data_IF_385286663822
#
_entry.id   IF_385286663822
#
_cell.length_a   1.000
_cell.length_b   1.000
_cell.length_c   1.000
_cell.angle_alpha   90.00
_cell.angle_beta   90.00
_cell.angle_gamma   90.00
#
_symmetry.space_group_name_H-M   'P 1'
#
loop_
_entity.id
_entity.type
_entity.pdbx_description
1 polymer ?
#
# COMPACT_ATOMS: atom_id res chain seq x y z
N UNK A 1 -19.72 54.94 31.58
CA UNK A 1 -20.68 54.04 31.56
C UNK A 1 -20.75 53.44 30.12
N UNK A 2 -20.47 53.70 29.06
CA UNK A 2 -19.99 53.72 27.32
C UNK A 2 -19.28 52.70 26.96
N UNK A 3 -17.75 53.19 27.60
CA UNK A 3 -16.92 52.64 26.77
C UNK A 3 -16.63 51.61 27.74
N UNK A 4 -17.03 51.46 28.88
CA UNK A 4 -17.28 50.17 29.65
C UNK A 4 -17.67 48.72 29.40
N UNK A 5 -18.84 49.09 28.65
CA UNK A 5 -19.72 48.43 27.70
C UNK A 5 -19.58 48.19 26.70
N UNK A 6 -18.30 48.64 26.20
CA UNK A 6 -18.20 48.46 24.50
C UNK A 6 -16.57 47.68 24.84
N UNK A 7 -15.86 47.58 26.01
CA UNK A 7 -14.90 46.63 26.49
C UNK A 7 -15.49 45.08 26.53
N UNK A 8 -16.76 45.33 27.50
CA UNK A 8 -17.26 44.04 27.52
C UNK A 8 -17.79 43.33 26.79
N UNK A 9 -18.40 44.19 25.53
CA UNK A 9 -19.11 43.26 24.34
C UNK A 9 -17.85 42.97 23.47
N UNK A 10 -16.71 43.50 23.65
CA UNK A 10 -15.52 42.89 22.76
C UNK A 10 -15.08 41.70 23.57
N UNK A 11 -14.65 41.74 24.78
CA UNK A 11 -14.49 40.28 25.38
C UNK A 11 -15.38 39.34 24.65
N UNK A 12 -16.69 39.65 25.14
CA UNK A 12 -17.89 38.74 24.59
C UNK A 12 -17.78 38.44 23.27
N UNK A 13 -17.73 38.73 22.29
CA UNK A 13 -16.83 38.19 21.08
C UNK A 13 -16.28 38.00 20.94
N UNK A 14 -14.76 38.18 21.43
CA UNK A 14 -13.75 37.13 21.27
C UNK A 14 -13.72 35.88 21.98
N UNK A 15 -14.16 36.08 23.10
CA UNK A 15 -14.58 34.39 23.85
C UNK A 15 -15.58 33.57 22.59
N UNK A 16 -16.39 34.13 22.53
CA UNK A 16 -17.45 33.30 21.33
C UNK A 16 -16.87 32.97 20.48
N UNK A 17 -15.97 33.94 20.18
CA UNK A 17 -14.32 33.70 18.74
C UNK A 17 -13.95 31.74 19.16
N UNK A 18 -12.97 32.33 20.08
CA UNK A 18 -12.26 31.45 20.76
C UNK A 18 -12.79 30.06 20.96
N UNK A 19 -14.12 30.30 21.85
CA UNK A 19 -15.09 28.87 21.77
C UNK A 19 -15.41 28.64 20.78
N UNK A 20 -15.60 29.34 19.08
CA UNK A 20 -15.97 28.64 18.24
C UNK A 20 -14.70 28.15 17.28
N UNK A 21 -13.44 28.72 17.83
CA UNK A 21 -12.57 27.99 17.40
C UNK A 21 -11.73 26.57 17.91
N UNK A 22 -12.32 26.50 19.24
CA UNK A 22 -12.25 25.32 19.84
C UNK A 22 -13.39 24.00 19.69
N UNK A 23 -14.20 24.47 18.66
CA UNK A 23 -14.99 23.57 18.47
C UNK A 23 -15.14 23.08 17.34
N UNK A 24 -14.39 23.86 16.28
CA UNK A 24 -13.64 23.73 14.58
C UNK A 24 -12.64 22.37 15.17
N UNK A 25 -11.68 22.64 15.88
CA UNK A 25 -10.48 22.23 16.51
C UNK A 25 -11.02 20.67 16.65
N UNK A 26 -11.76 20.98 17.67
CA UNK A 26 -12.14 19.50 18.32
C UNK A 26 -13.04 18.71 17.07
N UNK A 27 -13.76 18.97 16.50
CA UNK A 27 -14.38 18.33 15.45
C UNK A 27 -13.54 17.67 14.31
N UNK A 28 -12.02 18.62 13.77
CA UNK A 28 -11.59 17.99 13.23
C UNK A 28 -10.30 17.03 14.07
N UNK A 29 -10.36 16.92 15.39
CA UNK A 29 -9.73 15.78 15.63
C UNK A 29 -10.71 14.36 16.14
N UNK A 30 -12.04 14.86 16.25
CA UNK A 30 -12.78 14.08 16.34
C UNK A 30 -13.19 12.85 14.90
N UNK A 31 -13.52 13.94 13.76
CA UNK A 31 -13.42 13.65 12.46
C UNK A 31 -11.51 12.36 12.30
N UNK A 32 -10.62 12.95 12.96
CA UNK A 32 -9.59 12.20 12.44
C UNK A 32 -9.64 11.07 13.19
N UNK A 33 -9.97 10.87 14.46
CA UNK A 33 -10.22 9.37 15.24
C UNK A 33 -11.56 8.49 14.86
N UNK A 34 -12.67 9.54 14.55
CA UNK A 34 -13.65 8.31 14.45
C UNK A 34 -13.97 7.60 12.52
N UNK A 35 -13.79 8.77 11.71
CA UNK A 35 -14.21 8.84 10.69
C UNK A 35 -13.32 8.40 9.49
N UNK A 36 -12.54 9.30 9.37
CA UNK A 36 -11.39 9.34 8.61
C UNK A 36 -10.94 7.94 8.27
N UNK A 37 -10.22 7.62 9.45
CA UNK A 37 -9.54 5.85 9.50
C UNK A 37 -10.03 4.70 8.92
N UNK A 38 -11.75 5.04 8.95
CA UNK A 38 -12.85 4.02 8.49
C UNK A 38 -13.27 3.69 7.26
N UNK A 39 -12.50 5.03 6.53
CA UNK A 39 -12.73 5.62 5.06
C UNK A 39 -12.40 4.88 3.91
N UNK A 40 -12.45 4.04 3.29
CA UNK A 40 -10.94 3.33 1.92
C UNK A 40 -11.43 4.27 0.41
N UNK A 41 -10.52 5.00 -0.02
CA UNK A 41 -10.45 5.39 -1.30
C UNK A 41 -10.13 4.38 -1.87
N UNK A 42 -10.07 4.38 -3.11
CA UNK A 42 -9.78 3.94 -4.74
C UNK A 42 -8.71 4.71 -5.13
N UNK A 43 -7.40 4.72 -5.60
CA UNK A 43 -6.51 5.72 -6.33
C UNK A 43 -6.30 4.71 -7.76
N UNK A 44 -7.05 5.14 -8.62
CA UNK A 44 -6.73 4.88 -10.38
C UNK A 44 -5.28 5.56 -10.96
N UNK A 45 -4.37 4.99 -11.00
CA UNK A 45 -2.85 5.11 -12.24
C UNK A 45 -3.35 4.86 -13.65
N UNK A 46 -2.80 5.57 -14.22
CA UNK A 46 -2.92 4.96 -15.70
C UNK A 46 -1.40 4.96 -15.76
N UNK A 47 -0.92 3.90 -16.51
CA UNK A 47 0.51 3.70 -16.65
C UNK A 47 0.99 3.03 -18.23
N UNK A 48 1.00 4.26 -18.62
CA UNK A 48 1.36 3.70 -20.55
C UNK A 48 2.63 3.65 -20.58
N UNK A 49 2.77 2.25 -21.31
CA UNK A 49 3.80 1.58 -21.59
C UNK A 49 3.84 1.66 -23.17
N UNK A 50 5.24 2.18 -23.45
CA UNK A 50 5.71 1.96 -24.99
C UNK A 50 5.43 0.37 -25.97
N UNK A 51 6.05 -0.12 -25.35
CA UNK A 51 5.90 -1.57 -25.80
C UNK A 51 5.28 -2.70 -24.94
N UNK A 52 4.00 -1.93 -24.51
CA UNK A 52 3.20 -3.14 -23.89
C UNK A 52 2.65 -4.21 -25.12
N UNK A 53 2.16 -5.19 -25.58
CA UNK A 53 1.58 -6.08 -25.82
C UNK A 53 0.11 -6.06 -26.07
N UNK A 54 -0.11 -6.22 -27.15
CA UNK A 54 -2.12 -6.27 -27.24
C UNK A 54 -3.01 -6.70 -25.90
N UNK A 55 -2.56 -7.70 -25.37
CA UNK A 55 -2.90 -8.84 -24.52
C UNK A 55 -2.72 -7.90 -23.06
N UNK A 56 -1.99 -7.07 -22.54
CA UNK A 56 -1.89 -6.55 -21.16
C UNK A 56 -1.94 -4.84 -21.52
N UNK A 57 -2.89 -4.36 -22.80
CA UNK A 57 -3.93 -3.41 -22.84
C UNK A 57 -4.92 -3.43 -21.95
N UNK A 58 -5.40 -2.62 -21.03
CA UNK A 58 -6.16 -2.52 -19.89
C UNK A 58 -5.75 -3.92 -18.47
N UNK A 59 -4.30 -4.23 -18.66
CA UNK A 59 -3.99 -5.24 -17.22
C UNK A 59 -4.28 -4.05 -16.20
N UNK A 60 -4.82 -4.90 -15.20
CA UNK A 60 -5.36 -4.14 -13.60
C UNK A 60 -4.36 -4.53 -12.70
N UNK A 61 -3.35 -3.98 -11.72
CA UNK A 61 -2.84 -4.66 -11.08
C UNK A 61 -3.22 -3.51 -9.67
N UNK A 62 -3.60 -4.70 -8.73
CA UNK A 62 -4.42 -3.75 -7.48
C UNK A 62 -3.54 -4.56 -6.28
N UNK A 63 -3.10 -2.84 -5.99
CA UNK A 63 -2.38 -2.98 -4.45
C UNK A 63 -3.08 -2.73 -3.35
N UNK A 64 -2.84 -3.78 -2.33
CA UNK A 64 -2.78 -3.58 -1.15
C UNK A 64 -1.83 -3.43 -0.37
N UNK A 65 -1.77 -2.74 1.23
CA UNK A 65 -0.40 -2.65 1.59
C UNK A 65 -0.85 -2.20 3.12
N UNK A 66 -0.46 -2.94 3.87
CA UNK A 66 -0.04 -2.24 5.85
C UNK A 66 -1.83 -2.32 5.87
N UNK A 67 -2.14 -3.21 6.14
CA UNK A 67 -4.01 -3.29 6.90
C UNK A 67 -3.43 -3.60 8.53
N UNK A 68 -2.45 -3.96 8.76
CA UNK A 68 -2.46 -3.92 10.20
C UNK A 68 -3.56 -4.43 11.02
N UNK A 69 -4.36 -5.82 10.19
CA UNK A 69 -5.40 -6.37 10.75
C UNK A 69 -5.45 -6.86 12.24
N UNK A 70 -5.98 -6.77 13.16
CA UNK A 70 -6.28 -6.57 14.32
C UNK A 70 -6.76 -5.35 15.51
N UNK A 71 -6.28 -4.25 15.18
CA UNK A 71 -5.71 -2.99 15.75
C UNK A 71 -6.78 -2.22 15.21
N UNK A 72 -6.71 -1.39 14.27
CA UNK A 72 -7.38 -0.44 13.27
C UNK A 72 -8.48 -1.04 11.77
N UNK A 73 -7.68 -1.95 11.64
CA UNK A 73 -8.57 -2.75 10.54
C UNK A 73 -9.11 -4.38 10.61
N UNK A 74 -10.51 -4.64 11.34
CA UNK A 74 -11.09 -5.51 11.48
C UNK A 74 -11.49 -6.74 10.28
N UNK A 75 -12.16 -7.62 11.00
CA UNK A 75 -13.18 -8.35 10.24
C UNK A 75 -14.05 -7.45 8.73
N UNK A 76 -15.02 -6.48 9.74
CA UNK A 76 -15.51 -6.05 8.28
C UNK A 76 -15.22 -4.88 7.82
N UNK A 77 -13.92 -4.24 8.06
CA UNK A 77 -13.12 -3.70 7.53
C UNK A 77 -12.43 -4.54 5.89
N UNK A 78 -11.54 -5.87 6.46
CA UNK A 78 -11.66 -6.86 5.03
C UNK A 78 -12.53 -7.18 4.22
N UNK A 79 -13.87 -7.13 4.66
CA UNK A 79 -14.61 -7.32 4.00
C UNK A 79 -15.37 -6.82 3.32
N UNK A 80 -15.38 -5.61 3.17
CA UNK A 80 -15.33 -4.05 2.66
C UNK A 80 -14.14 -4.34 1.74
N UNK A 81 -12.97 -4.46 1.98
CA UNK A 81 -12.25 -4.14 1.39
C UNK A 81 -12.57 -5.16 -0.16
N UNK A 82 -12.29 -6.37 0.05
CA UNK A 82 -12.47 -7.58 -0.65
C UNK A 82 -13.81 -7.96 -1.54
N UNK A 83 -14.58 -7.14 -1.12
CA UNK A 83 -16.45 -6.30 -2.23
C UNK A 83 -15.24 -5.33 -3.02
N UNK A 84 -14.85 -4.40 -2.54
CA UNK A 84 -14.20 -3.13 -3.28
C UNK A 84 -13.20 -3.67 -4.03
N UNK A 85 -12.27 -4.41 -3.96
CA UNK A 85 -11.36 -4.97 -4.70
C UNK A 85 -11.83 -5.87 -5.75
N UNK A 86 -12.92 -6.87 -5.54
CA UNK A 86 -13.68 -7.36 -6.75
C UNK A 86 -14.31 -6.33 -7.74
N UNK A 87 -15.30 -5.01 -7.06
CA UNK A 87 -15.25 -4.05 -8.35
C UNK A 87 -14.40 -3.76 -9.04
N UNK A 88 -13.25 -3.67 -8.69
CA UNK A 88 -12.17 -3.67 -9.94
C UNK A 88 -12.07 -4.21 -10.73
N UNK A 89 -12.62 -5.69 -10.75
CA UNK A 89 -12.00 -6.50 -11.42
C UNK A 89 -10.61 -7.29 -11.48
N UNK A 90 -9.68 -6.93 -10.96
CA UNK A 90 -8.57 -7.10 -11.29
C UNK A 90 -7.92 -8.15 -11.84
N UNK A 91 -6.67 -7.85 -12.49
CA UNK A 91 -6.11 -9.02 -13.11
C UNK A 91 -4.87 -9.84 -12.16
N UNK A 92 -4.44 -8.92 -11.71
CA UNK A 92 -3.76 -9.60 -10.24
C UNK A 92 -3.99 -8.40 -9.28
N UNK A 93 -3.61 -8.79 -7.80
CA UNK A 93 -3.78 -8.55 -6.84
C UNK A 93 -2.31 -9.01 -6.01
N UNK A 94 -2.13 -7.67 -5.76
CA UNK A 94 -0.43 -7.69 -4.94
C UNK A 94 -0.66 -7.01 -3.35
N UNK A 95 -0.06 -7.76 -2.07
CA UNK A 95 0.21 -7.68 -1.37
C UNK A 95 1.23 -6.89 -0.53
N UNK A 96 1.83 -5.74 -0.22
CA UNK A 96 3.11 -5.32 -0.27
C UNK A 96 3.54 -5.01 1.19
N UNK A 97 2.95 -6.07 2.12
CA UNK A 97 3.04 -6.16 3.70
C UNK A 97 2.38 -5.47 4.71
N UNK A 98 2.95 -6.32 5.88
CA UNK A 98 2.00 -5.34 6.86
C UNK A 98 0.61 -5.83 7.25
N UNK A 99 0.14 -7.17 6.80
CA UNK A 99 -1.01 -7.54 6.69
C UNK A 99 -1.52 -7.68 8.36
N UNK A 100 -0.90 -8.26 8.88
CA UNK A 100 -1.19 -8.31 10.55
C UNK A 100 -0.44 -7.04 11.61
N UNK A 101 -0.57 -6.43 12.33
CA UNK A 101 -0.74 -5.87 13.66
C UNK A 101 0.17 -6.61 14.41
N UNK A 102 1.31 -5.68 14.84
CA UNK A 102 2.69 -6.98 15.75
C UNK A 102 1.85 -6.98 16.88
N UNK A 103 0.82 -6.29 17.59
CA UNK A 103 0.48 -6.81 18.59
C UNK A 103 -0.93 -6.96 18.60
N UNK A 104 -1.17 -7.92 17.70
CA UNK A 104 -2.19 -8.87 17.70
C UNK A 104 -2.33 -10.07 17.88
N UNK A 105 -2.36 -10.49 18.87
CA UNK A 105 -2.94 -12.17 19.06
C UNK A 105 -3.20 -12.66 18.24
N UNK A 106 -2.63 -13.21 17.12
CA UNK A 106 -3.04 -14.09 15.92
C UNK A 106 -3.52 -15.75 16.66
N UNK A 107 -4.52 -16.15 16.44
CA UNK A 107 -5.26 -17.68 16.68
C UNK A 107 -5.24 -18.19 15.45
N UNK A 108 -5.25 -19.77 15.67
CA UNK A 108 -5.41 -20.39 14.45
C UNK A 108 -7.23 -19.99 13.68
N UNK A 109 -8.08 -19.31 14.70
CA UNK A 109 -9.32 -18.77 14.27
C UNK A 109 -9.11 -17.56 13.44
N UNK A 110 -8.42 -16.71 13.96
CA UNK A 110 -8.18 -15.69 13.63
C UNK A 110 -7.38 -15.87 12.15
N UNK A 111 -6.28 -16.71 11.97
CA UNK A 111 -5.93 -16.91 10.31
C UNK A 111 -6.85 -17.32 9.55
N UNK A 112 -7.78 -18.57 9.86
CA UNK A 112 -8.50 -18.75 9.30
C UNK A 112 -9.59 -18.04 8.81
N UNK A 113 -9.99 -17.04 9.53
CA UNK A 113 -10.93 -16.18 9.03
C UNK A 113 -10.36 -15.34 8.05
N UNK A 114 -8.95 -14.67 8.14
CA UNK A 114 -8.71 -13.54 7.03
C UNK A 114 -8.54 -14.46 5.73
N UNK A 115 -7.85 -15.51 5.99
CA UNK A 115 -7.86 -16.67 5.19
C UNK A 115 -8.96 -16.70 4.26
N UNK A 116 -9.79 -16.85 4.83
CA UNK A 116 -11.24 -17.10 4.15
C UNK A 116 -11.92 -16.28 3.55
N UNK A 117 -11.45 -14.76 3.99
CA UNK A 117 -12.25 -13.27 3.49
C UNK A 117 -10.92 -13.09 2.35
N UNK A 118 -9.70 -13.12 1.98
CA UNK A 118 -8.75 -12.76 1.43
C UNK A 118 -9.18 -13.66 -0.06
N UNK A 119 -9.64 -15.05 0.55
CA UNK A 119 -9.34 -16.08 -1.09
C UNK A 119 -10.53 -15.76 -1.94
N UNK A 120 -11.70 -15.01 -0.99
CA UNK A 120 -12.77 -14.44 -2.38
C UNK A 120 -12.28 -13.35 -2.96
N UNK A 121 -11.27 -12.84 -2.56
CA UNK A 121 -10.50 -11.76 -4.27
C UNK A 121 -10.53 -13.07 -5.13
N UNK A 122 -11.80 -11.93 -6.22
CA UNK A 122 -11.30 -12.86 -7.80
C UNK A 122 -10.25 -11.82 -8.04
N UNK A 123 -9.44 -12.44 -9.22
CA UNK A 123 -8.62 -12.42 -9.93
C UNK A 123 -8.41 -13.19 -11.25
N UNK A 124 -7.99 -12.72 -12.81
CA UNK A 124 -7.78 -13.63 -14.06
C UNK A 124 -6.51 -14.26 -14.13
N UNK A 125 -5.07 -13.83 -13.23
CA UNK A 125 -3.62 -13.87 -13.51
C UNK A 125 -3.07 -14.18 -12.15
N UNK A 126 -3.99 -14.18 -11.17
CA UNK A 126 -2.96 -14.53 -9.84
C UNK A 126 -2.98 -13.02 -8.43
N UNK A 127 -2.76 -13.89 -7.80
CA UNK A 127 -2.51 -12.84 -6.39
C UNK A 127 -1.02 -13.21 -5.69
N UNK A 128 -0.34 -12.35 -5.56
CA UNK A 128 0.93 -12.01 -4.92
C UNK A 128 1.42 -11.23 -3.95
N UNK A 129 1.90 -11.91 -2.90
CA UNK A 129 2.16 -11.01 -1.65
C UNK A 129 3.66 -11.13 -0.96
N UNK A 130 4.37 -10.47 -0.34
CA UNK A 130 5.56 -10.04 0.40
C UNK A 130 5.15 -9.91 1.58
N UNK A 131 6.05 -10.30 2.26
CA UNK A 131 5.58 -9.79 3.98
C UNK A 131 6.78 -8.64 4.37
N UNK A 132 6.04 -7.79 5.15
CA UNK A 132 6.01 -6.56 5.56
C UNK A 132 7.17 -6.56 7.22
N UNK A 133 7.44 -5.98 7.99
CA UNK A 133 8.36 -6.21 9.45
C UNK A 133 7.63 -6.75 9.95
N UNK A 134 6.15 -6.58 10.01
CA UNK A 134 5.26 -6.33 11.36
C UNK A 134 4.95 -8.55 11.07
N UNK A 135 4.58 -8.70 9.67
CA UNK A 135 4.30 -9.91 9.01
C UNK A 135 5.76 -10.67 9.81
N UNK A 136 6.31 -10.59 9.57
CA UNK A 136 8.05 -11.24 9.80
C UNK A 136 8.32 -11.39 11.52
N UNK A 137 7.13 -11.34 12.11
CA UNK A 137 6.69 -11.75 13.73
C UNK A 137 5.80 -12.90 13.93
N UNK A 138 5.16 -13.28 12.72
CA UNK A 138 4.00 -14.34 12.96
C UNK A 138 4.09 -15.67 12.10
N UNK A 139 4.53 -16.70 13.00
CA UNK A 139 4.82 -18.04 11.84
C UNK A 139 3.37 -18.76 10.78
N UNK A 140 2.36 -18.01 11.74
CA UNK A 140 1.37 -18.06 10.75
C UNK A 140 1.09 -17.42 9.28
N UNK A 141 2.00 -16.79 9.32
CA UNK A 141 1.66 -15.63 7.95
C UNK A 141 2.13 -16.11 6.85
N UNK A 142 3.27 -17.44 6.78
CA UNK A 142 2.92 -18.01 5.12
C UNK A 142 1.61 -19.41 4.82
N UNK A 143 0.75 -19.93 6.25
CA UNK A 143 -0.13 -20.68 5.92
C UNK A 143 -1.66 -19.43 5.69
N UNK A 144 -1.54 -17.96 5.88
CA UNK A 144 -2.69 -17.32 5.75
C UNK A 144 -2.58 -16.76 4.17
N UNK A 145 -1.14 -16.68 3.70
CA UNK A 145 -1.03 -16.24 2.57
C UNK A 145 -1.09 -17.45 1.75
N UNK A 146 -0.92 -18.67 2.05
CA UNK A 146 -1.27 -19.86 1.17
C UNK A 146 -3.13 -20.19 1.12
N UNK A 147 -3.48 -20.29 1.92
CA UNK A 147 -4.60 -20.55 2.00
C UNK A 147 -5.43 -19.39 1.58
N UNK A 148 -4.98 -18.03 1.55
CA UNK A 148 -5.87 -17.06 1.16
C UNK A 148 -5.68 -17.41 -0.43
N UNK A 149 -4.64 -18.19 -1.00
CA UNK A 149 -4.55 -18.14 -2.45
C UNK A 149 -3.44 -17.38 -3.28
N UNK A 150 -2.62 -16.54 -1.95
CA UNK A 150 -1.25 -15.90 -2.62
C UNK A 150 -0.15 -16.40 -2.97
N UNK A 151 0.54 -16.33 -3.81
CA UNK A 151 2.16 -16.35 -3.81
C UNK A 151 2.72 -15.79 -2.99
N UNK A 152 3.67 -16.41 -2.12
CA UNK A 152 4.36 -15.58 -1.45
C UNK A 152 5.72 -15.27 -2.60
N UNK A 153 6.07 -14.30 -2.56
CA UNK A 153 7.13 -13.58 -3.08
C UNK A 153 8.14 -13.23 -2.70
N UNK A 154 7.92 -13.35 -1.35
CA UNK A 154 9.74 -13.42 -0.55
C UNK A 154 10.60 -13.50 -1.14
N UNK A 155 11.88 -13.12 -1.45
CA UNK A 155 12.89 -13.17 -2.20
C UNK A 155 12.77 -13.68 -3.54
N UNK A 156 12.08 -13.88 -4.42
CA UNK A 156 11.77 -14.70 -5.26
C UNK A 156 10.74 -14.00 -6.74
N UNK A 157 10.54 -14.57 -7.68
CA UNK A 157 9.46 -14.10 -8.25
C UNK A 157 8.48 -15.18 -9.37
N UNK A 158 7.77 -14.48 -10.14
CA UNK A 158 6.85 -15.46 -10.66
C UNK A 158 7.19 -14.63 -12.23
N UNK A 159 6.22 -15.56 -13.48
CA UNK A 159 6.37 -14.55 -14.61
C UNK A 159 4.15 -15.01 -14.77
N UNK A 160 4.03 -14.16 -15.54
CA UNK A 160 2.48 -13.57 -15.79
C UNK A 160 2.27 -13.96 -17.17
N UNK A 161 1.70 -14.90 -17.61
CA UNK A 161 1.39 -15.57 -19.25
C UNK A 161 0.50 -14.56 -19.62
N UNK A 162 -0.32 -14.15 -20.56
CA UNK A 162 -1.60 -13.82 -21.63
C UNK A 162 -1.38 -14.29 -22.62
N UNK A 163 -2.12 -15.53 -23.12
CA UNK A 163 -1.99 -16.01 -24.44
C UNK A 163 -0.69 -17.09 -25.04
N UNK A 164 -0.02 -17.38 -24.03
CA UNK A 164 1.28 -17.75 -24.32
C UNK A 164 2.26 -17.29 -24.17
N UNK A 165 2.46 -15.81 -24.27
CA UNK A 165 3.90 -15.31 -23.82
C UNK A 165 4.05 -14.61 -22.59
N UNK A 166 5.13 -15.00 -22.09
CA UNK A 166 5.45 -14.15 -20.82
C UNK A 166 5.56 -12.73 -20.78
N UNK A 167 4.96 -11.69 -20.27
CA UNK A 167 4.96 -10.46 -20.67
C UNK A 167 4.85 -9.52 -19.29
N UNK A 168 5.05 -9.65 -18.17
CA UNK A 168 4.73 -9.56 -16.90
C UNK A 168 5.73 -10.52 -16.05
N UNK A 169 6.74 -9.93 -15.63
CA UNK A 169 7.30 -10.56 -14.86
C UNK A 169 7.46 -9.86 -13.67
N UNK A 170 7.16 -10.53 -12.24
CA UNK A 170 7.02 -9.92 -11.01
C UNK A 170 7.96 -10.51 -9.97
N UNK A 171 8.99 -9.65 -9.30
CA UNK A 171 9.48 -10.18 -8.08
C UNK A 171 9.30 -9.54 -7.01
N UNK A 172 9.49 -10.16 -5.60
CA UNK A 172 9.52 -9.72 -4.65
C UNK A 172 10.71 -9.71 -3.54
N UNK A 173 10.65 -8.57 -2.35
CA UNK A 173 11.70 -8.46 -1.59
C UNK A 173 11.24 -8.49 -0.52
N UNK A 174 11.53 -9.66 0.51
CA UNK A 174 10.96 -9.74 1.97
C UNK A 174 11.60 -8.36 2.55
N UNK A 175 10.69 -7.53 3.92
CA UNK A 175 11.29 -6.62 4.96
C UNK A 175 12.20 -7.28 5.92
N UNK A 176 12.92 -8.47 5.64
CA UNK A 176 13.79 -9.14 6.65
C UNK A 176 15.12 -8.07 6.53
N UNK A 177 15.15 -7.44 7.65
CA UNK A 177 16.48 -6.69 7.73
C UNK A 177 18.10 -6.69 7.79
N UNK A 178 18.10 -8.42 7.86
CA UNK A 178 19.68 -8.72 8.07
C UNK A 178 19.80 -9.15 6.37
N UNK A 179 19.85 -8.55 5.45
CA UNK A 179 19.60 -8.96 3.74
C UNK A 179 19.59 -7.60 3.35
N UNK A 180 20.31 -7.08 2.78
CA UNK A 180 20.45 -6.77 1.78
C UNK A 180 19.59 -7.28 0.09
N UNK A 181 19.36 -5.69 -0.16
CA UNK A 181 18.59 -5.90 -1.17
C UNK A 181 18.64 -6.68 -2.51
N UNK A 182 20.09 -6.54 -2.86
CA UNK A 182 20.05 -7.01 -3.96
C UNK A 182 20.62 -8.31 -3.72
N UNK A 183 20.93 -9.34 -3.10
CA UNK A 183 20.94 -10.70 -2.40
C UNK A 183 19.33 -11.50 -2.35
N UNK A 184 18.70 -10.26 -1.84
CA UNK A 184 16.66 -10.64 -2.01
C UNK A 184 16.96 -11.03 -3.41
N UNK A 185 17.14 -10.33 -4.00
CA UNK A 185 17.00 -10.01 -5.67
C UNK A 185 17.90 -11.38 -6.60
N UNK A 186 18.31 -11.18 -6.00
CA UNK A 186 19.92 -11.93 -6.89
C UNK A 186 19.30 -12.81 -8.17
N UNK A 187 18.45 -13.90 -7.29
CA UNK A 187 17.70 -15.21 -7.84
C UNK A 187 16.73 -14.57 -9.00
N UNK A 188 16.27 -13.57 -8.75
CA UNK A 188 15.20 -12.86 -9.73
C UNK A 188 16.00 -12.39 -10.61
N UNK A 189 17.22 -11.31 -10.35
CA UNK A 189 17.62 -10.56 -11.97
C UNK A 189 18.42 -11.99 -12.37
N UNK A 190 19.07 -13.01 -11.52
CA UNK A 190 19.62 -13.82 -12.55
C UNK A 190 18.93 -14.70 -13.57
N UNK A 191 18.05 -14.75 -12.98
CA UNK A 191 16.66 -15.29 -14.34
C UNK A 191 16.81 -14.67 -15.05
N UNK A 192 15.95 -13.07 -14.87
CA UNK A 192 16.01 -12.38 -15.89
C UNK A 192 17.44 -11.54 -17.07
N UNK A 193 18.15 -12.27 -16.44
CA UNK A 193 19.47 -12.09 -17.28
C UNK A 193 19.54 -13.47 -18.33
N UNK A 194 18.76 -14.20 -18.08
CA UNK A 194 19.06 -15.61 -18.53
C UNK A 194 17.81 -15.80 -19.23
N UNK A 195 16.93 -15.27 -18.66
CA UNK A 195 15.55 -15.60 -19.99
C UNK A 195 15.74 -15.27 -20.90
N UNK A 196 15.84 -15.57 -21.98
CA UNK A 196 15.71 -15.36 -23.67
C UNK A 196 13.73 -15.29 -23.97
N UNK A 197 13.63 -14.03 -24.00
CA UNK A 197 12.23 -14.08 -24.78
C UNK A 197 12.41 -13.26 -26.42
N UNK A 198 10.60 -13.68 -26.51
CA UNK A 198 10.48 -13.06 -28.16
C UNK A 198 9.95 -12.27 -27.80
N UNK A 199 9.78 -11.29 -27.15
CA UNK A 199 9.05 -9.95 -27.03
C UNK A 199 9.35 -8.97 -25.32
N UNK A 200 8.90 -7.85 -25.76
CA UNK A 200 9.33 -7.16 -24.02
C UNK A 200 8.32 -7.85 -22.74
N UNK A 201 9.17 -7.72 -22.26
CA UNK A 201 8.30 -7.77 -20.62
C UNK A 201 8.76 -7.09 -20.09
N UNK A 202 7.48 -6.56 -19.27
CA UNK A 202 7.45 -5.16 -18.30
C UNK A 202 7.54 -6.04 -17.08
N UNK A 203 8.40 -5.47 -15.82
CA UNK A 203 9.16 -5.69 -15.21
C UNK A 203 8.74 -5.23 -13.56
N UNK A 204 8.16 -5.64 -12.72
CA UNK A 204 7.24 -5.33 -11.54
C UNK A 204 8.08 -5.54 -10.17
N UNK A 205 8.41 -5.27 -9.65
CA UNK A 205 9.14 -5.21 -8.22
C UNK A 205 8.11 -5.00 -7.06
N UNK A 206 8.01 -5.91 -5.80
CA UNK A 206 7.54 -5.55 -4.72
C UNK A 206 8.36 -5.27 -3.70
N UNK A 207 8.20 -4.15 -3.26
CA UNK A 207 9.26 -4.24 -1.75
C UNK A 207 8.26 -3.81 -0.84
N UNK A 208 8.27 -3.56 0.70
CA UNK A 208 7.77 -3.18 1.79
C UNK A 208 8.33 -1.73 1.77
N UNK A 209 9.44 -1.57 2.39
CA UNK A 209 9.82 -0.23 2.61
C UNK A 209 10.63 0.52 1.29
N UNK A 210 9.68 1.73 0.83
CA UNK A 210 10.73 2.18 -0.38
C UNK A 210 12.28 2.69 -0.44
N UNK A 211 12.55 2.81 0.59
CA UNK A 211 14.11 3.32 0.47
C UNK A 211 14.97 2.17 0.83
N UNK A 212 14.70 0.72 0.49
CA UNK A 212 15.42 -0.20 0.23
C UNK A 212 16.03 -0.47 -1.07
N UNK A 213 15.45 0.13 -2.16
CA UNK A 213 15.10 0.43 -2.53
C UNK A 213 16.77 1.48 -3.74
N UNK A 214 17.47 1.99 -3.04
CA UNK A 214 18.30 2.96 -2.67
C UNK A 214 20.01 2.26 -2.70
N UNK A 215 19.74 1.44 -1.95
CA UNK A 215 20.83 -0.17 -2.25
C UNK A 215 20.98 -1.05 -3.42
N UNK A 216 19.60 -0.55 -4.34
CA UNK A 216 20.11 -1.76 -5.80
C UNK A 216 21.48 -1.34 -6.79
N UNK A 217 22.28 -1.91 -6.70
CA UNK A 217 22.98 -1.69 -7.86
C UNK A 217 22.86 -1.56 -9.30
N UNK A 218 21.73 -2.95 -9.49
CA UNK A 218 21.15 -2.95 -10.48
C UNK A 218 19.60 -2.68 -10.43
N UNK A 219 19.10 -1.46 -11.24
CA UNK A 219 17.59 -1.94 -11.40
C UNK A 219 16.79 -1.88 -12.52
N UNK A 220 16.87 -3.38 -13.17
CA UNK A 220 15.89 -3.70 -14.35
C UNK A 220 14.47 -3.42 -14.36
N UNK A 221 13.99 -3.07 -13.29
CA UNK A 221 12.02 -3.07 -13.17
C UNK A 221 11.47 -1.70 -13.53
N UNK A 222 10.65 -1.82 -14.25
CA UNK A 222 9.82 -0.82 -15.06
C UNK A 222 8.92 0.23 -13.40
N UNK A 223 8.31 -0.95 -13.20
CA UNK A 223 7.30 -0.54 -12.15
C UNK A 223 7.70 -0.87 -10.32
N UNK A 224 7.86 -0.15 -9.19
CA UNK A 224 8.03 -0.86 -8.17
C UNK A 224 6.91 -0.34 -7.20
N UNK A 225 6.41 -0.97 -6.52
CA UNK A 225 5.23 -1.26 -5.64
C UNK A 225 5.69 -0.61 -4.20
N UNK A 226 5.58 -0.28 -3.28
CA UNK A 226 5.97 -0.20 -2.00
C UNK A 226 4.80 0.06 -1.10
N UNK A 227 4.95 -0.30 -0.12
CA UNK A 227 3.95 0.22 1.47
C UNK A 227 5.04 0.79 2.34
N UNK A 228 4.58 0.61 3.60
CA UNK A 228 5.08 0.84 4.76
C UNK A 228 4.66 2.11 5.56
N UNK A 229 4.92 3.54 4.35
CA UNK A 229 4.57 4.84 4.79
C UNK A 229 3.71 5.63 5.48
N UNK A 230 2.41 4.63 4.71
CA UNK A 230 1.03 5.16 5.36
C UNK A 230 0.61 6.54 4.94
N UNK A 231 1.42 7.26 4.04
CA UNK A 231 1.34 8.77 3.49
C UNK A 231 1.43 9.34 4.99
N UNK A 232 2.31 8.68 6.04
CA UNK A 232 2.74 9.36 7.48
C UNK A 232 1.77 9.58 8.27
N UNK A 233 0.17 8.95 8.03
CA UNK A 233 -1.43 9.13 8.90
C UNK A 233 -1.63 10.55 8.29
N UNK A 234 -0.63 11.56 8.82
CA UNK A 234 -1.24 13.14 9.01
C UNK A 234 -0.40 13.60 7.67
N UNK A 235 -1.09 14.41 7.21
CA UNK A 235 -1.16 15.19 6.00
C UNK A 235 -1.62 16.28 6.24
N UNK A 236 -0.41 17.30 5.41
CA UNK A 236 -1.30 18.79 5.33
C UNK A 236 -1.41 19.16 3.75
N UNK A 237 -2.71 19.36 3.31
CA UNK A 237 -2.67 19.38 1.91
C UNK A 237 -1.91 20.50 1.04
N UNK A 238 -1.32 20.25 0.02
CA UNK A 238 -0.02 20.61 -0.68
C UNK A 238 1.08 20.50 0.09
N UNK A 239 1.48 20.45 1.08
CA UNK A 239 2.95 20.02 1.54
C UNK A 239 2.92 18.80 1.72
N UNK A 240 2.60 17.93 2.04
CA UNK A 240 2.41 16.55 2.41
C UNK A 240 2.55 15.90 3.55
N UNK A 241 3.18 14.89 4.07
CA UNK A 241 2.97 13.99 5.07
C UNK A 241 4.29 14.86 5.90
N UNK A 242 3.27 14.36 7.83
CA UNK A 242 4.34 15.44 8.38
C UNK A 242 4.85 14.43 9.01
N UNK A 243 5.28 12.75 8.56
CA UNK A 243 5.36 12.01 9.60
C UNK A 243 6.15 11.19 8.50
N UNK A 244 7.92 11.17 9.03
CA UNK A 244 8.34 10.15 7.60
C UNK A 244 9.14 8.90 8.77
N UNK A 245 8.49 7.50 8.00
CA UNK A 245 8.99 6.52 8.87
C UNK A 245 10.42 6.11 8.39
N UNK A 246 11.15 5.37 9.56
CA UNK A 246 12.64 4.93 9.17
C UNK A 246 12.31 3.75 7.74
N UNK A 247 13.00 4.02 6.60
CA UNK A 247 12.81 3.31 5.69
C UNK A 247 11.91 3.69 4.58
N UNK A 248 11.55 4.75 4.78
CA UNK A 248 10.34 6.01 3.90
C UNK A 248 10.90 7.28 3.70
N UNK A 249 12.43 7.45 4.26
CA UNK A 249 12.92 9.01 4.55
C UNK A 249 12.82 10.03 3.48
N UNK A 250 13.48 9.07 2.08
CA UNK A 250 14.17 8.98 0.85
C UNK A 250 12.31 9.58 -0.04
N UNK A 251 11.82 8.14 0.19
CA UNK A 251 10.81 8.13 -0.83
C UNK A 251 9.57 8.40 0.26
N UNK A 252 8.84 9.32 0.17
CA UNK A 252 7.59 9.67 1.26
C UNK A 252 6.25 9.84 0.54
N UNK A 253 6.45 10.35 -0.60
CA UNK A 253 5.31 10.66 -1.53
C UNK A 253 4.87 9.42 -2.17
N UNK A 254 3.26 9.73 -2.87
CA UNK A 254 2.81 8.41 -3.25
C UNK A 254 3.71 8.38 -4.72
N UNK A 255 4.28 8.92 -5.36
CA UNK A 255 5.41 8.33 -6.89
C UNK A 255 6.63 9.09 -6.65
N UNK A 256 7.23 8.34 -7.49
CA UNK A 256 8.47 9.07 -7.90
C UNK A 256 8.95 8.37 -9.32
N UNK A 257 9.42 8.93 -10.37
CA UNK A 257 9.93 8.67 -11.43
C UNK A 257 11.67 8.76 -10.94
N UNK A 258 12.69 7.21 -11.14
CA UNK A 258 13.81 6.75 -11.02
C UNK A 258 14.18 6.10 -11.76
N UNK A 259 15.21 6.62 -12.65
CA UNK A 259 15.79 6.74 -14.12
C UNK A 259 14.51 6.35 -14.66
N UNK A 260 14.40 4.79 -15.47
CA UNK A 260 13.43 4.50 -16.30
C UNK A 260 12.53 3.71 -15.59
N UNK A 261 12.01 3.67 -13.93
CA UNK A 261 11.09 3.57 -12.86
C UNK A 261 10.15 4.10 -12.88
N UNK A 262 8.94 3.53 -12.53
CA UNK A 262 8.12 4.33 -11.88
C UNK A 262 7.75 3.72 -10.11
N UNK A 263 8.39 3.96 -9.18
CA UNK A 263 8.03 4.02 -7.79
C UNK A 263 6.67 4.75 -7.23
N UNK A 264 5.65 3.69 -6.60
CA UNK A 264 4.36 3.97 -6.51
C UNK A 264 4.56 3.20 -4.70
N UNK A 265 3.84 4.82 -3.68
CA UNK A 265 4.35 4.28 -2.21
C UNK A 265 2.69 4.28 -2.05
N UNK A 266 2.12 2.89 -1.09
CA UNK A 266 1.06 3.13 -0.62
C UNK A 266 0.42 3.97 0.28
N UNK A 267 -0.50 4.48 0.80
CA UNK A 267 -0.96 5.26 2.00
C UNK A 267 -1.57 3.94 2.91
N UNK A 268 -1.34 2.81 2.61
CA UNK A 268 -2.06 1.48 3.37
C UNK A 268 -3.77 1.96 3.91
N UNK A 269 -3.84 0.81 4.45
CA UNK A 269 -5.12 0.54 4.80
C UNK A 269 -5.55 0.87 6.62
N UNK A 270 -4.79 0.38 7.31
CA UNK A 270 -4.78 -0.20 8.47
C UNK A 270 -4.34 1.92 9.12
N UNK A 271 -3.64 1.61 10.49
CA UNK A 271 -3.17 2.76 11.29
C UNK A 271 -2.85 2.53 12.54
N UNK A 272 -1.27 2.84 12.86
CA UNK A 272 -0.78 3.04 13.51
C UNK A 272 -0.92 3.42 14.90
N UNK A 273 -1.94 4.90 14.82
CA UNK A 273 -2.30 5.87 15.75
C UNK A 273 -3.56 5.59 15.84
N UNK A 274 -4.69 4.75 15.10
CA UNK A 274 -5.79 4.72 15.06
C UNK A 274 -6.47 6.39 14.89
N UNK A 275 -5.43 7.43 14.11
CA UNK A 275 -5.77 8.35 13.99
C UNK A 275 -5.03 8.77 12.37
N UNK A 276 -6.17 9.44 11.39
CA UNK A 276 -5.97 9.72 10.07
C UNK A 276 -6.33 11.10 10.26
N UNK A 277 -5.96 11.96 9.53
CA UNK A 277 -6.00 13.29 9.18
C UNK A 277 -5.30 13.80 7.90
N UNK A 278 -6.10 14.28 6.67
CA UNK A 278 -6.09 14.82 5.38
C UNK A 278 -5.22 13.30 4.52
N UNK A 279 -5.32 11.96 4.63
CA UNK A 279 -4.81 11.41 4.78
C UNK A 279 -5.55 9.81 4.49
N UNK A 280 -6.55 10.02 4.21
CA UNK A 280 -7.75 8.84 4.21
C UNK A 280 -7.16 7.42 3.53
N UNK A 281 -6.88 6.25 4.68
CA UNK A 281 -6.99 4.60 3.63
C UNK A 281 -7.48 4.71 2.87
N UNK A 282 -5.97 3.79 1.49
CA UNK A 282 -6.55 3.67 0.25
C UNK A 282 -5.50 2.15 -0.49
N UNK A 283 -6.24 1.99 -1.19
CA UNK A 283 -5.72 1.18 -2.01
C UNK A 283 -5.42 1.81 -3.59
N UNK A 284 -4.46 1.06 -4.67
CA UNK A 284 -4.22 2.03 -5.80
C UNK A 284 -4.63 0.57 -6.54
N UNK A 285 -4.75 1.13 -8.17
CA UNK A 285 -5.65 0.32 -9.18
C UNK A 285 -4.52 0.72 -10.03
N UNK A 286 -3.56 0.02 -10.67
CA UNK A 286 -2.45 0.75 -11.62
C UNK A 286 -3.33 0.01 -12.95
N UNK A 287 -3.42 0.89 -14.16
CA UNK A 287 -3.86 0.23 -15.34
C UNK A 287 -3.21 0.25 -16.59
N UNK A 288 -2.11 -0.76 -16.57
CA UNK A 288 -1.29 -0.63 -18.16
C UNK A 288 -2.33 -0.48 -19.10
N UNK A 289 -1.49 0.34 -19.87
CA UNK A 289 -1.98 0.59 -21.16
C UNK A 289 -0.96 0.96 -22.47
N UNK A 290 -1.72 0.72 -23.53
CA UNK A 290 -0.82 1.38 -24.33
C UNK A 290 -0.64 2.50 -25.17
N UNK A 291 0.50 3.02 -25.52
CA UNK A 291 0.73 4.34 -26.09
C UNK A 291 0.21 4.20 -27.39
#
# INVERSE_FOLDING_TARGET
MIKLAKEKKKHFNLLKLIIFVILIIASVIAYGFFIEPKLINVNEEKITITNLTDNFDGFKIVQISDLHYGKTFNQKSLQKLVKSINEQKPDIVVLTGDLIDKKTYITAKISEKISKELNKIETTSGKYAISGEDDLKFDEWINIIQNSGFTDLNNTYDTIYKKGYVNIFIAGASALKNQNINDKLKTSIDYLNSFETNGPIYKVLLVHKPDDITDLTVNPFNLILAGHNHGGEISIPKVGPLIHKTGAKKYYNNHYTIENSDLYISNGLGSIYNFRLFNTPSYNVYRLTKN
#
